data_IF_857977450820
#
_entry.id   IF_857977450820
#
_cell.length_a   1.000
_cell.length_b   1.000
_cell.length_c   1.000
_cell.angle_alpha   90.00
_cell.angle_beta   90.00
_cell.angle_gamma   90.00
#
_symmetry.space_group_name_H-M   'P 1'
#
loop_
_entity.id
_entity.type
_entity.pdbx_description
1 polymer ?
#
# COMPACT_ATOMS: atom_id res chain seq x y z
N UNK A 1 53.46 -28.18 -10.71
CA UNK A 1 53.95 -26.03 -10.54
C UNK A 1 52.56 -25.72 -10.23
N UNK A 2 52.08 -24.32 -9.50
CA UNK A 2 50.71 -24.62 -9.45
C UNK A 2 50.67 -22.97 -10.73
N UNK A 3 49.08 -22.64 -10.51
CA UNK A 3 48.49 -21.52 -11.54
C UNK A 3 46.87 -21.32 -11.70
N UNK A 4 45.92 -21.91 -10.15
CA UNK A 4 45.29 -20.92 -9.86
C UNK A 4 44.62 -20.06 -11.07
N UNK A 5 43.12 -20.06 -11.41
CA UNK A 5 42.40 -19.11 -12.10
C UNK A 5 41.55 -18.83 -10.74
N UNK A 6 41.68 -17.37 -10.40
CA UNK A 6 40.77 -16.65 -9.34
C UNK A 6 39.20 -16.77 -9.25
N UNK A 7 38.58 -16.65 -8.15
CA UNK A 7 37.44 -16.47 -7.97
C UNK A 7 36.62 -15.05 -8.67
N UNK A 8 35.45 -15.89 -8.83
CA UNK A 8 33.96 -15.08 -8.70
C UNK A 8 32.80 -15.52 -7.69
N UNK A 9 32.69 -14.42 -6.98
CA UNK A 9 31.95 -14.72 -5.84
C UNK A 9 30.59 -15.02 -5.48
N UNK A 10 30.30 -16.48 -5.35
CA UNK A 10 29.00 -16.15 -4.56
C UNK A 10 28.25 -15.70 -3.46
N UNK A 11 27.66 -14.62 -3.41
CA UNK A 11 26.79 -13.69 -2.91
C UNK A 11 25.79 -14.58 -2.10
N UNK A 12 26.66 -15.39 -1.28
CA UNK A 12 25.72 -15.62 -0.15
C UNK A 12 24.57 -14.82 0.57
N UNK A 13 23.38 -14.55 -0.14
CA UNK A 13 22.86 -12.97 0.86
C UNK A 13 22.34 -14.25 1.99
N UNK A 14 22.64 -13.73 3.34
CA UNK A 14 22.68 -14.24 4.47
C UNK A 14 20.90 -13.50 4.83
N UNK A 15 20.31 -13.83 4.93
CA UNK A 15 18.96 -13.33 5.61
C UNK A 15 19.47 -13.79 7.24
N UNK A 16 19.95 -12.45 7.88
CA UNK A 16 19.55 -12.62 9.14
C UNK A 16 18.30 -12.54 9.48
N UNK A 17 17.76 -13.49 10.42
CA UNK A 17 16.33 -13.43 11.00
C UNK A 17 16.48 -12.62 12.13
N UNK A 18 16.19 -11.45 12.27
CA UNK A 18 15.80 -11.04 14.00
C UNK A 18 14.71 -10.41 14.22
N UNK A 19 13.77 -11.43 14.73
CA UNK A 19 12.67 -11.12 15.14
C UNK A 19 12.18 -10.45 16.63
N UNK A 20 12.53 -9.42 16.27
CA UNK A 20 12.76 -8.64 17.51
C UNK A 20 11.03 -8.10 17.88
N UNK A 21 10.40 -8.31 18.35
CA UNK A 21 9.12 -8.58 19.11
C UNK A 21 9.78 -8.01 20.48
N UNK A 22 9.80 -6.73 20.47
CA UNK A 22 9.91 -6.03 21.97
C UNK A 22 8.48 -5.43 22.31
N UNK A 23 7.58 -6.80 22.47
CA UNK A 23 6.10 -6.34 23.07
C UNK A 23 6.46 -5.85 24.82
N UNK A 24 6.81 -4.45 24.85
CA UNK A 24 7.28 -3.67 26.36
C UNK A 24 5.75 -3.86 26.61
N UNK A 25 5.09 -4.80 27.37
CA UNK A 25 3.46 -4.29 28.24
C UNK A 25 4.43 -3.90 29.72
N UNK A 26 4.68 -3.15 30.07
CA UNK A 26 5.11 -2.85 31.30
C UNK A 26 3.76 -2.20 32.00
N UNK A 27 3.41 -2.90 33.16
CA UNK A 27 2.56 -2.34 34.08
C UNK A 27 2.58 -0.95 34.60
N UNK A 28 1.86 0.37 34.42
CA UNK A 28 2.14 1.16 35.08
C UNK A 28 1.68 1.21 35.95
N UNK A 29 2.37 1.14 37.54
CA UNK A 29 1.55 1.38 38.88
C UNK A 29 1.26 3.16 38.85
N UNK A 30 0.20 3.25 38.84
CA UNK A 30 -0.29 4.68 39.41
C UNK A 30 0.19 5.31 40.65
N UNK A 31 1.47 5.84 40.84
CA UNK A 31 1.88 6.64 41.68
C UNK A 31 1.10 7.95 42.00
N UNK A 32 0.19 8.01 42.72
CA UNK A 32 -0.15 9.46 43.33
C UNK A 32 0.89 10.50 44.23
N UNK A 33 1.43 11.28 43.17
CA UNK A 33 1.84 12.15 43.62
C UNK A 33 1.40 13.35 43.72
N UNK A 34 1.30 14.30 44.43
CA UNK A 34 0.67 15.63 44.11
C UNK A 34 1.38 16.78 43.84
N UNK A 35 1.65 17.07 42.60
CA UNK A 35 2.18 18.40 41.86
C UNK A 35 0.91 18.45 41.01
N UNK A 36 0.79 19.49 40.89
CA UNK A 36 -0.21 20.17 39.61
C UNK A 36 0.39 20.74 38.73
N UNK A 37 0.90 19.55 37.91
CA UNK A 37 1.63 20.00 36.61
C UNK A 37 1.31 18.38 35.87
N UNK A 38 0.17 18.14 35.40
CA UNK A 38 -0.23 16.99 34.55
C UNK A 38 0.43 17.49 33.12
N UNK A 39 1.33 17.06 32.69
CA UNK A 39 1.92 17.79 31.21
C UNK A 39 1.67 16.99 30.03
N UNK A 40 0.33 17.31 29.90
CA UNK A 40 -0.56 17.45 28.81
C UNK A 40 0.62 17.60 27.62
N UNK A 41 0.98 18.47 27.59
CA UNK A 41 1.94 19.03 26.75
C UNK A 41 3.16 18.23 26.27
N UNK A 42 3.75 17.72 26.92
CA UNK A 42 4.81 16.65 26.77
C UNK A 42 4.11 14.86 26.34
N UNK A 43 2.83 14.76 26.79
CA UNK A 43 1.70 13.92 26.29
C UNK A 43 1.01 14.07 25.07
N UNK A 44 0.90 15.10 24.68
CA UNK A 44 0.61 15.25 23.27
C UNK A 44 1.46 15.42 22.05
N UNK A 45 2.77 15.73 22.65
CA UNK A 45 4.03 16.14 21.94
C UNK A 45 4.52 14.55 21.32
N UNK A 46 4.54 13.82 22.83
CA UNK A 46 4.83 12.38 22.49
C UNK A 46 4.06 11.61 21.36
N UNK A 47 2.92 11.87 21.96
CA UNK A 47 1.36 10.93 20.98
C UNK A 47 1.70 11.75 19.66
N UNK A 48 1.74 12.94 19.30
CA UNK A 48 2.12 13.23 17.76
C UNK A 48 3.44 12.77 16.99
N UNK A 49 4.38 12.83 18.02
CA UNK A 49 6.12 11.78 17.25
C UNK A 49 5.46 10.52 17.35
N UNK A 50 4.72 10.05 17.78
CA UNK A 50 4.61 8.70 17.93
C UNK A 50 3.43 8.45 16.61
N UNK A 51 2.34 9.13 16.20
CA UNK A 51 1.79 9.09 15.35
C UNK A 51 2.52 9.42 13.96
N UNK A 52 3.34 10.96 13.49
CA UNK A 52 3.95 11.07 12.79
C UNK A 52 5.10 9.85 12.54
N UNK A 53 5.89 9.03 13.03
CA UNK A 53 6.49 7.94 13.10
C UNK A 53 5.92 6.94 12.41
N UNK A 54 4.95 6.32 12.87
CA UNK A 54 4.29 5.59 12.27
C UNK A 54 3.88 5.76 10.94
N UNK A 55 2.94 7.18 10.92
CA UNK A 55 2.82 7.22 9.23
C UNK A 55 3.76 6.81 8.38
N UNK A 56 5.21 7.58 8.67
CA UNK A 56 6.20 7.38 7.83
C UNK A 56 6.39 5.82 7.23
N UNK A 57 6.44 5.09 8.90
CA UNK A 57 6.88 3.87 8.26
C UNK A 57 5.31 2.96 7.22
N UNK A 58 4.47 3.21 7.72
CA UNK A 58 3.46 3.02 6.86
C UNK A 58 3.29 3.32 5.43
N UNK A 59 3.43 4.48 5.29
CA UNK A 59 3.93 4.94 3.71
C UNK A 59 5.14 4.06 3.35
N UNK A 60 6.40 4.37 3.86
CA UNK A 60 7.37 3.24 3.61
C UNK A 60 7.15 1.91 3.20
N UNK A 61 6.33 1.16 4.18
CA UNK A 61 5.63 -0.49 3.37
C UNK A 61 4.40 -0.12 2.44
N UNK A 62 4.03 1.01 2.49
CA UNK A 62 3.03 1.10 1.17
C UNK A 62 4.06 1.27 -0.50
N UNK A 63 5.16 2.01 0.01
CA UNK A 63 6.23 1.85 -1.09
C UNK A 63 6.93 0.73 -1.48
N UNK A 64 7.18 -0.03 -0.46
CA UNK A 64 7.60 -1.83 -0.67
C UNK A 64 6.88 -2.35 -1.23
N UNK A 65 5.45 -2.74 -0.96
CA UNK A 65 4.75 -3.39 -1.59
C UNK A 65 4.26 -2.95 -2.78
N UNK A 66 4.26 -1.71 -3.35
CA UNK A 66 4.42 -1.49 -4.60
C UNK A 66 5.80 -1.33 -5.38
N UNK A 67 6.41 -1.52 -5.03
CA UNK A 67 7.44 -2.19 -6.29
C UNK A 67 7.81 -3.65 -5.86
N UNK A 68 6.92 -4.46 -4.96
CA UNK A 68 7.06 -5.79 -4.74
C UNK A 68 6.42 -5.77 -6.09
N UNK A 69 4.96 -5.23 -6.31
CA UNK A 69 3.73 -5.91 -7.14
C UNK A 69 4.35 -5.57 -8.22
N UNK A 70 5.51 -4.67 -8.93
CA UNK A 70 5.92 -4.29 -10.21
C UNK A 70 6.40 -5.15 -10.53
N UNK A 71 7.16 -6.15 -10.01
CA UNK A 71 8.20 -7.05 -9.77
C UNK A 71 8.02 -8.71 -10.05
N UNK A 72 6.49 -8.42 -8.99
CA UNK A 72 5.56 -9.69 -9.35
C UNK A 72 4.74 -9.49 -10.87
N UNK A 73 4.76 -8.37 -11.12
CA UNK A 73 3.97 -8.17 -12.84
C UNK A 73 4.98 -8.60 -14.00
N UNK A 74 6.40 -8.22 -13.70
CA UNK A 74 7.24 -8.68 -14.50
C UNK A 74 7.52 -10.52 -14.32
N UNK A 75 7.45 -10.84 -13.26
CA UNK A 75 7.17 -12.62 -13.08
C UNK A 75 6.02 -13.12 -14.14
N UNK A 76 4.98 -12.50 -13.76
CA UNK A 76 3.53 -12.90 -14.38
C UNK A 76 3.86 -12.78 -15.81
N UNK A 77 4.48 -11.66 -16.24
CA UNK A 77 4.42 -11.69 -18.08
C UNK A 77 5.41 -12.65 -18.60
N UNK A 78 7.10 -12.92 -17.59
CA UNK A 78 7.44 -14.37 -18.00
C UNK A 78 6.35 -15.87 -17.88
N UNK A 79 5.71 -15.71 -16.99
CA UNK A 79 4.58 -16.84 -16.56
C UNK A 79 3.99 -16.88 -17.92
N UNK A 80 3.20 -16.12 -18.52
CA UNK A 80 2.28 -16.02 -19.52
C UNK A 80 2.95 -16.37 -20.51
N UNK A 81 4.70 -15.70 -20.84
CA UNK A 81 5.80 -16.27 -22.06
C UNK A 81 6.03 -17.50 -22.21
N UNK A 82 6.49 -17.74 -20.95
CA UNK A 82 6.59 -19.68 -21.08
C UNK A 82 5.73 -20.52 -21.41
N UNK A 83 4.29 -19.87 -20.75
CA UNK A 83 3.12 -21.04 -21.12
C UNK A 83 2.68 -20.77 -22.57
N UNK A 84 3.04 -19.44 -23.30
CA UNK A 84 2.73 -19.53 -24.38
C UNK A 84 3.79 -20.76 -25.74
N UNK A 85 4.97 -20.42 -24.95
CA UNK A 85 5.77 -21.45 -25.48
C UNK A 85 5.91 -22.95 -25.27
N UNK A 86 5.52 -22.88 -24.06
CA UNK A 86 4.65 -25.07 -23.76
C UNK A 86 3.74 -24.77 -24.39
N UNK A 87 2.65 -24.01 -24.88
CA UNK A 87 2.06 -24.21 -25.95
C UNK A 87 2.24 -24.51 -27.46
N UNK A 88 3.30 -24.01 -27.88
CA UNK A 88 3.63 -23.43 -29.20
C UNK A 88 4.23 -25.21 -29.38
N UNK A 89 5.04 -25.87 -28.46
CA UNK A 89 6.03 -26.84 -28.20
C UNK A 89 4.92 -28.39 -28.26
N UNK A 90 3.93 -27.78 -27.34
CA UNK A 90 2.61 -29.38 -27.19
C UNK A 90 2.38 -29.21 -28.74
N UNK A 91 1.81 -28.15 -29.76
CA UNK A 91 1.66 -28.32 -30.80
C UNK A 91 2.65 -28.88 -31.87
N UNK A 92 3.53 -27.90 -31.72
CA UNK A 92 4.83 -29.05 -32.72
C UNK A 92 5.49 -30.44 -32.44
N UNK A 93 5.29 -30.63 -31.13
CA UNK A 93 5.28 -32.25 -30.95
C UNK A 93 3.72 -33.36 -31.42
N UNK A 94 3.34 -32.28 -31.33
CA UNK A 94 1.86 -33.40 -32.03
C UNK A 94 2.34 -33.55 -33.27
N UNK A 95 2.52 -32.78 -34.02
CA UNK A 95 2.73 -32.48 -35.41
C UNK A 95 3.28 -33.60 -35.96
N UNK A 96 4.62 -33.67 -35.04
CA UNK A 96 5.29 -34.72 -35.67
C UNK A 96 5.33 -35.94 -35.05
N UNK A 97 4.37 -36.07 -34.24
CA UNK A 97 3.97 -37.64 -33.64
C UNK A 97 2.67 -37.76 -34.99
N UNK A 98 1.90 -37.20 -35.31
CA UNK A 98 1.70 -37.35 -36.98
C UNK A 98 2.02 -37.38 -38.10
N UNK A 99 3.54 -37.09 -38.48
CA UNK A 99 4.13 -36.95 -39.59
C UNK A 99 4.63 -38.33 -39.48
N UNK A 100 4.95 -38.95 -38.41
CA UNK A 100 5.58 -40.20 -38.23
C UNK A 100 4.51 -41.30 -38.51
N UNK A 101 3.20 -41.11 -37.86
CA UNK A 101 1.99 -42.05 -38.14
C UNK A 101 2.10 -41.93 -39.74
N UNK A 102 1.97 -41.27 -40.48
CA UNK A 102 2.06 -40.82 -41.63
C UNK A 102 2.91 -41.77 -42.70
N UNK A 103 4.52 -41.65 -42.13
CA UNK A 103 5.20 -42.06 -42.59
C UNK A 103 5.30 -43.87 -42.07
N UNK A 104 5.07 -43.91 -41.10
CA UNK A 104 4.52 -45.54 -40.93
C UNK A 104 3.20 -45.93 -41.82
N UNK A 105 2.25 -45.07 -42.19
CA UNK A 105 1.18 -46.20 -42.66
C UNK A 105 1.82 -45.93 -44.93
N UNK A 106 2.36 -44.52 -45.40
CA UNK A 106 3.07 -44.88 -46.51
C UNK A 106 4.03 -46.37 -46.81
N UNK A 107 4.90 -46.24 -45.18
CA UNK A 107 5.67 -47.08 -45.11
C UNK A 107 4.89 -48.75 -45.54
N UNK A 108 3.70 -48.90 -45.20
CA UNK A 108 3.27 -50.19 -44.99
C UNK A 108 2.09 -50.61 -46.13
N UNK A 109 1.63 -49.36 -46.71
CA UNK A 109 1.16 -49.37 -48.40
C UNK A 109 1.79 -49.75 -48.74
N UNK A 110 3.09 -49.02 -49.25
CA UNK A 110 4.44 -49.12 -50.47
C UNK A 110 4.74 -50.81 -50.17
N UNK A 111 4.46 -51.14 -49.08
CA UNK A 111 5.17 -52.53 -48.96
C UNK A 111 3.98 -53.37 -49.37
N UNK A 112 2.58 -53.02 -49.18
CA UNK A 112 1.42 -54.34 -49.92
C UNK A 112 1.66 -53.86 -51.15
N UNK A 113 2.06 -52.83 -51.90
CA UNK A 113 1.35 -52.23 -53.39
C UNK A 113 2.70 -53.34 -53.89
N UNK A 114 4.05 -52.92 -53.51
CA UNK A 114 4.66 -53.86 -54.09
C UNK A 114 4.91 -55.72 -54.14
N UNK A 115 4.07 -56.11 -53.07
CA UNK A 115 3.80 -57.73 -52.51
C UNK A 115 2.32 -57.91 -53.61
N UNK A 116 1.89 -57.23 -53.89
CA UNK A 116 0.88 -57.51 -54.89
C UNK A 116 1.55 -57.32 -56.47
N UNK A 117 2.18 -56.58 -56.74
CA UNK A 117 2.60 -56.24 -57.67
C UNK A 117 3.90 -57.57 -58.29
N UNK A 118 4.60 -58.28 -57.08
CA UNK A 118 5.68 -59.20 -57.23
C UNK A 118 4.37 -60.52 -57.38
N UNK A 119 3.54 -60.17 -56.56
CA UNK A 119 2.25 -61.42 -57.07
C UNK A 119 2.14 -62.00 -58.68
N UNK A 120 1.57 -60.55 -58.67
CA UNK A 120 1.06 -60.33 -60.50
C UNK A 120 2.04 -60.81 -61.39
N UNK A 121 3.50 -60.73 -61.20
CA UNK A 121 4.21 -61.19 -62.16
C UNK A 121 4.67 -62.67 -61.85
N UNK A 122 4.73 -62.88 -60.74
CA UNK A 122 5.04 -64.15 -60.55
C UNK A 122 4.11 -65.41 -61.09
N UNK A 123 2.49 -65.03 -60.97
CA UNK A 123 1.44 -65.48 -62.14
C UNK A 123 2.03 -65.84 -63.31
N UNK A 124 2.74 -64.98 -63.95
CA UNK A 124 3.43 -64.68 -65.22
C UNK A 124 4.35 -65.83 -66.17
N UNK A 125 4.89 -65.79 -64.98
CA UNK A 125 6.93 -66.54 -64.85
C UNK A 125 6.92 -68.10 -64.51
N UNK A 126 6.25 -68.33 -63.62
CA UNK A 126 6.05 -70.00 -63.37
C UNK A 126 7.61 -70.36 -62.70
N UNK A 127 8.53 -69.55 -61.72
CA UNK A 127 9.53 -69.74 -60.89
C UNK A 127 9.51 -68.96 -59.24
N UNK A 128 9.67 -69.93 -58.25
CA UNK A 128 9.99 -69.81 -56.67
C UNK A 128 9.31 -68.50 -55.99
N UNK A 129 9.21 -69.56 -54.78
CA UNK A 129 8.66 -69.19 -53.79
C UNK A 129 8.44 -67.63 -53.19
N UNK A 130 7.42 -67.15 -53.19
CA UNK A 130 7.57 -65.69 -53.16
C UNK A 130 7.17 -65.09 -51.33
N UNK A 131 6.92 -66.07 -51.17
CA UNK A 131 6.25 -66.82 -49.74
C UNK A 131 7.27 -66.81 -47.91
N UNK A 132 8.74 -66.31 -48.92
CA UNK A 132 9.30 -66.52 -47.70
C UNK A 132 9.95 -65.30 -47.72
N UNK A 133 10.02 -63.98 -48.98
CA UNK A 133 10.39 -62.74 -48.76
C UNK A 133 9.33 -61.80 -47.76
N UNK A 134 8.11 -62.06 -48.06
CA UNK A 134 7.45 -61.20 -46.78
C UNK A 134 7.25 -61.43 -45.81
N UNK A 135 8.22 -62.26 -45.03
CA UNK A 135 8.24 -62.72 -44.01
C UNK A 135 9.47 -61.92 -42.97
N UNK A 136 11.05 -61.07 -44.32
CA UNK A 136 11.78 -60.35 -43.58
C UNK A 136 11.09 -59.21 -43.03
N UNK A 137 11.52 -58.33 -41.81
CA UNK A 137 11.03 -57.28 -41.57
C UNK A 137 11.94 -56.21 -42.22
N UNK A 138 12.94 -56.35 -43.10
CA UNK A 138 13.74 -55.34 -44.01
C UNK A 138 13.76 -55.57 -45.45
N UNK A 139 13.01 -54.78 -46.00
CA UNK A 139 12.75 -54.12 -47.33
C UNK A 139 13.85 -53.77 -48.23
N UNK A 140 15.42 -53.81 -47.37
CA UNK A 140 16.40 -53.67 -48.39
C UNK A 140 16.47 -54.73 -49.02
N UNK A 141 16.08 -55.89 -48.22
CA UNK A 141 16.76 -57.29 -48.92
C UNK A 141 15.77 -57.93 -49.77
N UNK A 142 14.11 -57.49 -49.86
CA UNK A 142 13.25 -57.73 -50.52
C UNK A 142 13.72 -56.83 -52.03
N UNK A 143 14.81 -55.62 -52.04
CA UNK A 143 14.69 -54.92 -53.19
C UNK A 143 16.12 -55.81 -53.87
N UNK A 144 17.36 -56.70 -52.71
CA UNK A 144 18.61 -57.23 -53.60
C UNK A 144 18.00 -58.69 -54.43
N UNK A 145 16.81 -58.89 -54.21
CA UNK A 145 15.66 -60.11 -55.17
C UNK A 145 15.23 -59.29 -56.23
N UNK A 146 15.06 -58.18 -56.20
CA UNK A 146 14.11 -57.42 -57.59
C UNK A 146 14.41 -56.50 -57.87
N UNK A 147 15.68 -55.75 -58.30
CA UNK A 147 16.58 -54.75 -58.82
C UNK A 147 16.57 -55.17 -60.48
N UNK A 148 16.41 -56.01 -60.82
CA UNK A 148 16.77 -56.45 -61.93
C UNK A 148 15.56 -56.58 -63.36
N UNK A 149 14.39 -56.00 -63.01
CA UNK A 149 13.19 -56.04 -64.05
C UNK A 149 12.30 -55.02 -64.44
N UNK A 150 12.16 -53.95 -63.47
CA UNK A 150 11.05 -52.77 -64.24
C UNK A 150 11.52 -51.36 -63.35
N UNK A 151 11.11 -50.59 -64.19
CA UNK A 151 11.57 -49.16 -63.40
C UNK A 151 10.75 -48.17 -62.33
N UNK A 152 9.02 -48.84 -62.54
CA UNK A 152 8.56 -48.77 -61.32
C UNK A 152 8.37 -48.97 -59.94
N UNK A 153 8.83 -50.13 -59.70
CA UNK A 153 9.46 -50.63 -59.25
C UNK A 153 10.62 -50.11 -58.22
N UNK A 154 11.37 -49.37 -58.94
CA UNK A 154 12.57 -48.61 -58.51
C UNK A 154 12.34 -47.62 -57.59
N UNK A 155 10.99 -46.57 -58.08
CA UNK A 155 10.84 -45.45 -57.85
C UNK A 155 10.21 -45.92 -56.46
N UNK A 156 9.17 -46.43 -56.47
CA UNK A 156 8.47 -47.07 -55.27
C UNK A 156 9.79 -47.38 -54.01
N UNK A 157 10.92 -48.50 -54.36
CA UNK A 157 11.47 -48.47 -53.32
C UNK A 157 12.14 -47.39 -52.86
N UNK A 158 12.77 -46.37 -53.96
CA UNK A 158 13.47 -45.68 -53.60
C UNK A 158 12.37 -44.66 -52.81
N UNK A 159 11.49 -44.39 -53.24
CA UNK A 159 10.45 -43.52 -51.92
C UNK A 159 10.06 -43.86 -50.78
N UNK A 160 10.07 -45.35 -51.15
CA UNK A 160 10.38 -46.47 -49.22
C UNK A 160 11.15 -45.57 -48.62
N UNK A 161 12.11 -45.85 -49.00
CA UNK A 161 13.46 -45.27 -48.59
C UNK A 161 13.58 -44.05 -48.01
N UNK A 162 13.05 -42.92 -49.25
CA UNK A 162 13.42 -41.95 -48.51
C UNK A 162 12.28 -41.81 -47.31
N UNK A 163 11.15 -42.45 -47.23
CA UNK A 163 10.00 -42.26 -45.96
C UNK A 163 10.82 -42.96 -44.81
N UNK A 164 11.60 -44.14 -44.83
CA UNK A 164 12.06 -44.56 -43.93
C UNK A 164 13.39 -43.86 -43.45
N UNK A 165 14.20 -42.73 -44.39
CA UNK A 165 15.24 -41.78 -43.63
C UNK A 165 14.28 -40.69 -42.77
N UNK A 166 13.39 -40.51 -43.47
CA UNK A 166 12.36 -39.34 -42.49
C UNK A 166 11.93 -39.27 -41.89
N UNK A 167 11.42 -40.86 -41.70
CA UNK A 167 10.86 -41.37 -40.17
C UNK A 167 11.70 -41.57 -38.95
N UNK A 168 13.03 -41.97 -39.35
CA UNK A 168 14.35 -41.98 -38.41
C UNK A 168 14.33 -40.71 -37.88
N UNK A 169 14.13 -39.46 -38.72
CA UNK A 169 14.67 -38.11 -38.94
C UNK A 169 14.00 -37.75 -37.79
N UNK A 170 12.55 -37.48 -37.84
CA UNK A 170 11.70 -37.63 -37.03
C UNK A 170 11.14 -37.77 -35.58
N UNK A 171 11.43 -39.17 -35.56
CA UNK A 171 11.96 -40.10 -34.21
C UNK A 171 12.87 -39.14 -33.07
N UNK A 172 14.05 -39.07 -34.19
CA UNK A 172 14.94 -38.84 -33.43
C UNK A 172 14.77 -36.90 -32.92
N UNK A 173 13.97 -36.35 -33.91
CA UNK A 173 13.50 -34.87 -33.24
C UNK A 173 12.43 -35.21 -32.39
N UNK A 174 11.64 -35.78 -32.53
CA UNK A 174 10.36 -35.79 -31.08
C UNK A 174 11.02 -36.35 -30.05
N UNK A 175 12.21 -37.62 -29.56
CA UNK A 175 12.64 -37.44 -28.66
C UNK A 175 13.35 -36.65 -28.40
N UNK A 176 13.77 -35.44 -29.00
CA UNK A 176 14.60 -34.32 -28.61
C UNK A 176 13.14 -33.14 -27.85
N UNK A 177 12.02 -32.97 -28.84
CA UNK A 177 10.45 -32.33 -28.24
C UNK A 177 10.53 -32.37 -26.62
N UNK A 178 10.41 -34.04 -26.82
CA UNK A 178 9.75 -34.58 -25.15
C UNK A 178 10.44 -34.17 -24.20
N UNK A 179 12.40 -34.13 -24.17
CA UNK A 179 13.14 -33.58 -23.36
C UNK A 179 13.13 -31.95 -22.93
N UNK A 180 11.96 -31.11 -24.44
CA UNK A 180 12.50 -29.77 -23.73
C UNK A 180 11.34 -29.67 -23.87
N UNK A 181 10.03 -30.70 -23.77
CA UNK A 181 9.18 -30.13 -22.98
C UNK A 181 9.19 -30.31 -21.19
N UNK A 182 9.85 -31.24 -21.44
CA UNK A 182 9.71 -31.69 -19.63
C UNK A 182 10.52 -30.51 -19.21
N UNK A 183 11.66 -29.93 -19.71
CA UNK A 183 12.70 -28.78 -19.32
C UNK A 183 11.80 -27.84 -19.59
N UNK A 184 10.77 -27.59 -20.12
CA UNK A 184 10.07 -26.52 -20.02
C UNK A 184 9.36 -25.98 -18.91
N UNK A 185 8.76 -27.10 -18.65
CA UNK A 185 7.63 -27.61 -17.69
C UNK A 185 8.21 -27.30 -16.55
N UNK A 186 9.55 -27.43 -16.25
CA UNK A 186 9.93 -27.34 -14.90
C UNK A 186 10.55 -25.69 -14.88
N UNK A 187 10.85 -24.61 -15.99
CA UNK A 187 11.07 -24.00 -16.02
C UNK A 187 9.68 -22.84 -15.52
N UNK A 188 8.29 -23.52 -16.13
CA UNK A 188 7.30 -22.73 -15.77
C UNK A 188 6.67 -23.20 -14.20
N UNK A 189 7.50 -24.42 -13.48
CA UNK A 189 6.84 -24.73 -12.01
C UNK A 189 8.19 -23.49 -11.27
N UNK A 190 9.21 -23.79 -11.94
CA UNK A 190 9.93 -22.50 -10.95
C UNK A 190 9.22 -20.92 -11.37
N UNK A 191 9.02 -20.39 -12.14
CA UNK A 191 8.50 -19.34 -11.87
C UNK A 191 7.04 -19.28 -11.13
N UNK A 192 6.38 -20.34 -11.50
CA UNK A 192 5.34 -20.08 -10.22
C UNK A 192 5.23 -20.25 -8.92
N UNK A 193 6.79 -20.95 -8.91
CA UNK A 193 7.16 -20.54 -6.89
C UNK A 193 7.62 -19.32 -6.67
N UNK A 194 8.01 -19.02 -7.68
CA UNK A 194 8.66 -17.40 -7.41
C UNK A 194 7.41 -15.95 -7.30
N UNK A 195 6.57 -16.46 -8.12
CA UNK A 195 5.24 -16.03 -8.12
C UNK A 195 4.55 -15.93 -7.17
N UNK A 196 4.24 -16.89 -6.53
CA UNK A 196 3.76 -17.27 -5.21
C UNK A 196 4.89 -16.48 -4.01
N UNK A 197 6.10 -16.84 -4.14
CA UNK A 197 6.91 -16.42 -3.01
C UNK A 197 6.53 -14.75 -2.90
N UNK A 198 6.67 -14.27 -3.91
CA UNK A 198 6.41 -12.26 -4.32
C UNK A 198 5.46 -12.13 -3.83
N UNK A 199 4.10 -13.01 -3.96
CA UNK A 199 2.82 -12.40 -3.48
C UNK A 199 2.74 -12.60 -2.44
N UNK A 200 3.24 -13.81 -1.35
CA UNK A 200 3.10 -14.02 -0.21
C UNK A 200 4.12 -12.66 0.24
N UNK A 201 4.93 -12.61 0.34
CA UNK A 201 6.12 -11.30 0.33
C UNK A 201 5.00 -10.03 0.34
N UNK A 202 4.36 -9.67 -0.42
CA UNK A 202 3.07 -8.55 -0.89
C UNK A 202 2.50 -8.76 0.24
N UNK A 203 1.79 -9.70 0.86
CA UNK A 203 0.79 -9.79 1.59
C UNK A 203 0.99 -9.35 3.08
N UNK A 204 2.24 -9.82 3.30
CA UNK A 204 3.17 -9.71 4.45
C UNK A 204 3.64 -8.17 4.30
N UNK A 205 3.79 -7.37 3.67
CA UNK A 205 4.07 -5.97 3.58
C UNK A 205 2.92 -4.97 3.98
N UNK A 206 1.54 -5.43 3.06
CA UNK A 206 0.51 -5.07 4.01
C UNK A 206 0.35 -5.20 4.88
N UNK A 207 0.21 -6.34 5.83
CA UNK A 207 0.16 -6.74 6.60
C UNK A 207 0.71 -5.79 7.96
N UNK A 208 1.82 -5.18 7.48
CA UNK A 208 2.91 -4.74 8.26
C UNK A 208 2.59 -3.09 8.72
N UNK A 209 2.23 -2.59 7.34
CA UNK A 209 1.50 -1.47 6.69
C UNK A 209 0.26 -1.61 7.67
N UNK A 210 -0.87 -2.07 7.69
CA UNK A 210 -2.17 -2.18 8.57
C UNK A 210 -1.26 -2.08 9.62
N UNK A 211 -0.63 -2.72 10.25
CA UNK A 211 -0.42 -3.00 12.32
C UNK A 211 -0.13 -1.34 12.05
N UNK A 212 0.83 -0.73 11.13
CA UNK A 212 0.90 0.89 11.81
C UNK A 212 0.01 1.27 11.28
N UNK A 213 -1.06 1.36 10.65
CA UNK A 213 -2.16 2.38 10.45
C UNK A 213 -2.77 1.98 11.81
N UNK A 214 -3.39 0.53 12.26
CA UNK A 214 -3.70 0.47 13.81
C UNK A 214 -3.54 1.66 14.76
N UNK A 215 -2.00 1.25 14.93
CA UNK A 215 -1.38 2.08 15.67
C UNK A 215 -1.19 3.33 15.76
N UNK A 216 -1.33 4.03 14.27
CA UNK A 216 -1.93 5.48 14.36
C UNK A 216 -3.12 5.82 14.79
N UNK A 217 -3.84 5.30 14.43
CA UNK A 217 -5.80 5.45 15.15
C UNK A 217 -5.79 4.99 16.22
N UNK A 218 -5.07 4.40 17.00
CA UNK A 218 -4.92 4.33 18.39
C UNK A 218 -4.24 5.36 19.16
N UNK A 219 -3.26 6.05 18.54
CA UNK A 219 -2.71 7.12 19.28
C UNK A 219 -3.49 8.25 19.00
N UNK A 220 -4.01 8.59 17.88
CA UNK A 220 -4.99 9.53 17.39
C UNK A 220 -6.05 9.49 18.59
N UNK A 221 -6.86 8.86 19.12
CA UNK A 221 -8.15 8.37 19.80
C UNK A 221 -7.47 8.37 21.31
N UNK A 222 -6.18 8.65 21.32
CA UNK A 222 -5.61 8.41 23.00
C UNK A 222 -5.30 10.27 23.22
N UNK A 223 -4.41 10.75 22.00
CA UNK A 223 -4.36 12.03 21.62
C UNK A 223 -6.26 12.51 21.89
N UNK A 224 -6.70 12.43 21.39
CA UNK A 224 -8.05 13.12 21.47
C UNK A 224 -8.56 12.95 23.30
N UNK A 225 -8.92 11.74 23.70
CA UNK A 225 -8.65 11.78 25.27
C UNK A 225 -7.90 13.02 26.18
N UNK A 226 -6.53 13.23 26.04
CA UNK A 226 -5.38 13.97 26.63
C UNK A 226 -6.26 15.41 26.41
N UNK A 227 -6.25 15.68 25.18
CA UNK A 227 -7.25 16.81 24.40
C UNK A 227 -8.35 17.17 25.33
N UNK A 228 -9.15 16.21 25.44
CA UNK A 228 -10.57 16.67 26.42
C UNK A 228 -10.57 16.56 27.43
N UNK A 229 -9.53 15.64 28.79
CA UNK A 229 -9.18 15.75 29.76
C UNK A 229 -8.47 17.45 30.16
N UNK A 230 -7.55 17.71 29.18
CA UNK A 230 -7.09 19.23 29.58
C UNK A 230 -8.18 19.87 29.43
N UNK A 231 -8.94 20.16 28.41
CA UNK A 231 -9.92 20.80 28.32
C UNK A 231 -11.11 20.47 29.21
N UNK A 232 -11.30 19.67 30.34
CA UNK A 232 -12.30 19.59 31.75
C UNK A 232 -11.26 20.39 32.58
N UNK A 233 -10.47 20.46 32.75
CA UNK A 233 -9.41 20.91 33.74
C UNK A 233 -9.25 22.33 33.11
N UNK A 234 -9.15 22.78 32.45
CA UNK A 234 -9.42 24.17 31.93
C UNK A 234 -10.76 24.70 32.53
N UNK A 235 -12.20 23.89 32.25
CA UNK A 235 -13.71 24.09 32.73
C UNK A 235 -13.79 24.18 34.21
N UNK A 236 -12.74 23.02 35.13
CA UNK A 236 -13.02 23.06 36.06
C UNK A 236 -12.49 24.38 36.89
N UNK A 237 -11.26 24.97 35.92
CA UNK A 237 -10.72 26.09 36.64
C UNK A 237 -11.35 26.83 36.39
N UNK A 238 -11.86 27.58 35.46
CA UNK A 238 -13.23 28.35 35.65
C UNK A 238 -14.12 28.08 36.18
N UNK A 239 -14.81 27.35 36.76
CA UNK A 239 -15.57 26.97 37.56
C UNK A 239 -14.93 27.69 39.07
N UNK A 240 -13.69 26.89 39.24
CA UNK A 240 -13.29 26.85 40.73
C UNK A 240 -13.24 28.74 41.02
N UNK A 241 -12.72 29.56 39.97
CA UNK A 241 -12.25 30.99 40.12
C UNK A 241 -13.71 31.71 40.26
N UNK A 242 -14.74 31.02 40.58
CA UNK A 242 -15.92 31.73 40.70
C UNK A 242 -16.89 32.43 39.42
N UNK A 243 -16.61 31.64 38.19
CA UNK A 243 -17.12 31.46 36.69
C UNK A 243 -18.68 30.87 37.01
N UNK A 244 -19.80 31.79 36.60
CA UNK A 244 -21.09 31.47 36.41
C UNK A 244 -21.16 31.31 34.94
N UNK A 245 -21.14 30.81 34.20
CA UNK A 245 -21.50 29.98 32.90
C UNK A 245 -22.55 30.19 32.68
N UNK A 246 -23.13 31.72 32.36
CA UNK A 246 -24.46 31.44 30.99
C UNK A 246 -24.37 31.20 30.17
N UNK A 247 -24.56 29.85 29.58
CA UNK A 247 -23.91 29.19 28.20
C UNK A 247 -24.66 29.72 27.41
N UNK A 248 -24.76 30.61 26.49
CA UNK A 248 -25.57 31.36 25.37
C UNK A 248 -25.01 30.71 24.43
N UNK A 249 -25.81 29.91 23.57
CA UNK A 249 -25.13 29.57 22.15
C UNK A 249 -25.87 30.74 20.98
N UNK A 250 -25.53 31.31 20.86
CA UNK A 250 -25.73 32.83 20.14
C UNK A 250 -24.96 31.88 19.11
N UNK A 251 -25.40 32.29 17.62
CA UNK A 251 -24.27 32.06 16.48
C UNK A 251 -23.58 33.46 16.53
N UNK A 252 -21.90 33.15 16.07
CA UNK A 252 -20.81 33.83 15.63
C UNK A 252 -21.09 35.19 15.23
N UNK A 253 -22.31 35.94 15.18
CA UNK A 253 -22.19 36.90 14.02
C UNK A 253 -21.63 36.41 12.40
N UNK A 254 -21.21 37.15 12.44
CA UNK A 254 -20.63 37.32 10.75
C UNK A 254 -19.21 36.62 10.59
N UNK A 255 -18.85 35.55 11.75
CA UNK A 255 -17.96 34.27 11.48
C UNK A 255 -18.18 33.48 10.42
N UNK A 256 -16.86 33.81 9.69
CA UNK A 256 -17.20 32.79 8.17
C UNK A 256 -17.87 31.15 8.03
N UNK A 257 -17.19 31.05 9.31
CA UNK A 257 -17.09 29.37 9.83
C UNK A 257 -18.00 28.53 10.65
N UNK A 258 -19.20 29.98 10.93
CA UNK A 258 -19.96 29.58 11.96
C UNK A 258 -21.29 28.65 11.32
N UNK A 259 -21.54 28.32 10.07
CA UNK A 259 -22.49 27.49 9.29
C UNK A 259 -21.94 26.10 8.60
N UNK A 260 -22.51 25.42 8.54
CA UNK A 260 -22.56 23.73 7.81
C UNK A 260 -20.74 23.56 7.18
N UNK A 261 -20.38 24.96 6.44
CA UNK A 261 -19.46 24.78 5.69
C UNK A 261 -17.81 24.83 6.49
N UNK A 262 -17.71 24.22 7.88
CA UNK A 262 -16.88 23.61 8.63
C UNK A 262 -17.33 22.60 9.76
N UNK A 263 -16.52 21.28 10.05
CA UNK A 263 -17.08 20.99 11.46
C UNK A 263 -15.74 20.55 12.22
N UNK A 264 -16.46 20.35 13.93
CA UNK A 264 -14.87 20.15 14.14
C UNK A 264 -15.23 18.49 14.46
N UNK A 265 -14.40 17.90 14.34
CA UNK A 265 -14.63 15.95 14.71
C UNK A 265 -14.65 15.94 16.73
N UNK A 266 -14.91 14.65 17.12
CA UNK A 266 -14.79 14.00 18.10
C UNK A 266 -13.36 14.17 18.55
N UNK A 267 -11.89 14.53 17.86
CA UNK A 267 -10.72 14.15 17.79
C UNK A 267 -10.20 15.68 17.81
N UNK A 268 -11.14 16.76 18.38
CA UNK A 268 -11.01 18.15 17.92
C UNK A 268 -10.44 18.55 16.99
N UNK A 269 -10.49 18.01 15.87
CA UNK A 269 -10.06 18.02 14.20
C UNK A 269 -11.12 19.02 13.84
N UNK A 270 -10.24 20.07 13.25
CA UNK A 270 -11.57 20.81 11.60
C UNK A 270 -11.81 19.95 10.62
N UNK A 271 -12.63 20.31 10.17
CA UNK A 271 -13.12 19.81 8.96
C UNK A 271 -13.86 20.47 7.86
N UNK A 272 -13.55 20.58 6.41
CA UNK A 272 -14.15 21.39 5.62
C UNK A 272 -13.37 22.92 5.41
N UNK A 273 -14.01 24.19 5.53
CA UNK A 273 -13.27 25.44 6.03
C UNK A 273 -12.63 25.43 4.15
N UNK A 274 -12.26 26.70 4.15
CA UNK A 274 -11.49 27.28 2.98
C UNK A 274 -10.70 26.54 1.88
N UNK A 275 -10.29 25.31 2.31
CA UNK A 275 -9.29 24.52 1.55
C UNK A 275 -9.98 23.13 1.74
N UNK A 276 -11.35 22.93 2.34
CA UNK A 276 -11.52 21.70 1.98
C UNK A 276 -11.46 20.24 3.18
N UNK A 277 -10.11 20.94 3.73
CA UNK A 277 -9.26 19.73 5.03
C UNK A 277 -9.61 21.36 6.66
N UNK A 278 -10.25 21.53 6.90
CA UNK A 278 -10.08 22.29 7.83
C UNK A 278 -9.73 23.27 8.32
N UNK A 279 -9.29 24.05 7.27
CA UNK A 279 -8.20 25.74 7.36
C UNK A 279 -9.27 26.57 7.03
N UNK A 280 -9.12 27.35 8.10
CA UNK A 280 -9.82 28.63 8.22
C UNK A 280 -9.13 30.16 7.24
N UNK A 281 -8.16 29.50 6.21
CA UNK A 281 -7.48 30.36 5.30
C UNK A 281 -6.62 31.30 5.88
N UNK A 282 -6.69 31.49 7.38
CA UNK A 282 -5.38 32.61 8.30
C UNK A 282 -4.53 31.39 8.83
N UNK A 283 -4.56 30.43 8.99
CA UNK A 283 -3.04 29.17 9.08
C UNK A 283 -3.59 28.87 10.72
N UNK A 284 -5.40 28.78 10.80
CA UNK A 284 -6.25 28.07 11.94
C UNK A 284 -6.86 27.04 11.10
N UNK A 285 -7.25 25.96 12.40
CA UNK A 285 -8.43 25.05 11.70
C UNK A 285 -9.79 25.64 12.01
N UNK A 286 -10.18 25.90 10.98
CA UNK A 286 -11.84 26.43 11.53
C UNK A 286 -12.46 25.99 12.08
N UNK A 287 -13.24 26.81 13.28
CA UNK A 287 -14.36 26.67 14.26
C UNK A 287 -12.84 26.68 15.84
N UNK A 288 -12.30 26.94 15.68
CA UNK A 288 -11.38 26.36 16.71
C UNK A 288 -10.71 27.99 17.63
N UNK A 289 -10.26 27.90 18.55
CA UNK A 289 -10.38 29.13 19.34
C UNK A 289 -9.54 30.26 18.84
N UNK A 290 -8.91 29.81 18.07
CA UNK A 290 -7.31 30.40 17.76
C UNK A 290 -7.61 31.19 16.41
N UNK A 291 -8.79 30.36 15.85
CA UNK A 291 -9.33 31.12 14.30
C UNK A 291 -10.12 32.10 14.67
N UNK A 292 -10.85 31.49 15.71
CA UNK A 292 -12.22 32.60 16.09
C UNK A 292 -11.78 34.19 16.43
N UNK A 293 -10.75 34.10 17.60
CA UNK A 293 -9.77 35.19 18.13
C UNK A 293 -9.13 35.67 17.25
N UNK A 294 -8.72 35.39 16.03
CA UNK A 294 -7.85 35.99 15.04
C UNK A 294 -8.50 36.91 14.45
N UNK A 295 -9.63 36.22 13.78
CA UNK A 295 -10.70 36.66 12.83
C UNK A 295 -11.43 38.01 13.71
N UNK A 296 -11.64 37.86 15.39
CA UNK A 296 -12.29 39.02 16.28
C UNK A 296 -11.33 40.31 15.87
N UNK A 297 -10.08 39.91 15.87
CA UNK A 297 -9.00 40.82 16.86
C UNK A 297 -8.38 41.47 15.02
N UNK A 298 -8.42 40.84 13.92
CA UNK A 298 -8.57 41.36 12.90
C UNK A 298 -9.57 42.08 12.57
N UNK A 299 -10.76 41.48 12.70
CA UNK A 299 -12.30 42.33 12.36
C UNK A 299 -12.13 44.10 13.88
N UNK A 300 -11.38 44.00 14.56
CA UNK A 300 -11.16 45.19 15.59
C UNK A 300 -10.04 46.07 15.52
N UNK A 301 -9.23 45.57 14.78
CA UNK A 301 -8.03 46.48 14.42
C UNK A 301 -7.66 46.50 12.99
N UNK A 302 -7.77 45.93 11.78
CA UNK A 302 -8.02 45.82 10.49
C UNK A 302 -6.60 45.43 10.33
N UNK A 303 -6.04 44.69 11.32
CA UNK A 303 -4.47 43.98 10.90
C UNK A 303 -4.55 42.85 10.84
N UNK A 304 -3.76 41.98 10.35
CA UNK A 304 -3.87 40.45 10.03
C UNK A 304 -3.11 39.65 11.57
N UNK A 305 -4.15 39.05 11.64
CA UNK A 305 -3.39 37.92 13.21
C UNK A 305 -3.46 36.50 12.00
N UNK A 306 -2.43 36.67 11.09
CA UNK A 306 -2.34 35.21 10.10
C UNK A 306 -1.13 34.30 11.21
N UNK A 307 -1.64 33.23 11.41
CA UNK A 307 -0.80 31.97 11.52
C UNK A 307 0.50 32.45 12.77
N UNK A 308 -0.19 32.84 14.15
CA UNK A 308 -0.07 33.08 15.60
C UNK A 308 0.38 31.90 16.12
N UNK A 309 0.01 31.12 14.99
CA UNK A 309 -0.08 29.50 16.18
C UNK A 309 -0.89 29.23 17.00
N UNK A 310 -0.61 28.38 17.95
CA UNK A 310 -1.22 27.81 19.27
C UNK A 310 -1.68 28.98 20.08
N UNK A 311 -2.82 28.82 21.06
CA UNK A 311 -3.58 30.43 21.88
C UNK A 311 -2.34 30.59 22.92
N UNK A 312 -1.24 29.52 23.38
CA UNK A 312 -0.14 29.78 23.97
C UNK A 312 0.87 30.81 23.82
N UNK A 313 0.82 30.47 22.15
CA UNK A 313 1.79 31.58 21.43
C UNK A 313 1.32 32.65 20.92
N UNK A 314 0.01 33.22 20.97
CA UNK A 314 -0.57 34.40 20.55
C UNK A 314 -0.21 36.09 21.40
N UNK A 315 0.59 35.47 23.06
CA UNK A 315 1.18 37.24 23.76
C UNK A 315 2.16 36.97 23.34
N UNK A 316 3.19 35.90 22.93
CA UNK A 316 4.75 36.57 21.74
C UNK A 316 4.59 37.44 21.03
N UNK A 317 3.76 36.30 19.92
CA UNK A 317 3.63 36.84 18.57
C UNK A 317 2.67 38.28 18.40
N UNK A 318 2.01 38.37 19.51
CA UNK A 318 1.54 39.86 19.96
C UNK A 318 2.00 40.80 19.84
N UNK A 319 3.39 40.42 20.99
CA UNK A 319 4.15 41.73 21.24
C UNK A 319 5.23 42.14 20.43
N UNK A 320 5.03 41.09 19.58
CA UNK A 320 6.25 41.08 18.72
C UNK A 320 5.18 41.83 17.16
N UNK A 321 4.40 41.40 16.72
CA UNK A 321 3.94 42.32 16.32
C UNK A 321 2.91 44.15 16.70
N UNK A 322 3.59 44.54 18.08
CA UNK A 322 3.66 45.71 18.52
C UNK A 322 2.50 46.01 19.20
N UNK A 323 1.69 44.77 19.85
CA UNK A 323 0.33 44.92 20.63
C UNK A 323 1.25 45.19 22.11
N UNK A 324 0.58 45.54 22.85
CA UNK A 324 1.04 45.60 24.38
C UNK A 324 0.26 44.35 24.53
N UNK A 325 1.11 43.76 25.46
CA UNK A 325 0.50 42.45 26.38
C UNK A 325 0.68 43.01 27.54
N UNK A 326 -0.49 42.19 28.85
CA UNK A 326 -0.65 42.39 30.01
C UNK A 326 -1.54 41.32 30.86
N UNK A 327 -1.45 41.73 32.23
CA UNK A 327 -2.67 40.81 33.08
C UNK A 327 -3.95 41.96 33.71
N UNK A 328 -4.41 42.81 33.10
CA UNK A 328 -5.17 43.73 33.76
C UNK A 328 -6.22 42.97 32.02
N UNK A 329 -7.44 43.05 32.91
CA UNK A 329 -8.58 42.57 31.66
C UNK A 329 -9.30 44.35 31.05
N UNK A 330 -9.03 44.04 29.56
CA UNK A 330 -10.12 45.23 29.06
C UNK A 330 -10.94 44.96 27.91
N UNK A 331 -12.09 45.34 27.61
CA UNK A 331 -13.00 44.99 26.32
C UNK A 331 -12.33 45.73 25.59
N UNK A 332 -12.76 44.55 24.44
CA UNK A 332 -11.55 44.25 22.75
C UNK A 332 -10.15 44.25 23.45
N UNK A 333 -9.92 43.18 24.01
CA UNK A 333 -8.97 42.60 24.28
C UNK A 333 -8.69 40.82 23.78
N UNK A 334 -7.91 40.42 23.70
CA UNK A 334 -7.94 38.95 23.68
C UNK A 334 -7.46 38.36 25.22
N UNK A 335 -8.14 37.52 25.69
CA UNK A 335 -8.21 36.69 27.21
C UNK A 335 -6.91 35.70 26.63
N UNK A 336 -6.12 35.30 27.28
CA UNK A 336 -5.18 34.31 26.98
C UNK A 336 -4.79 33.03 27.93
N UNK A 337 -5.40 31.63 28.21
CA UNK A 337 -5.16 31.29 28.73
C UNK A 337 -3.79 30.57 28.12
N UNK A 338 -2.81 30.74 29.14
CA UNK A 338 -1.09 29.88 28.74
C UNK A 338 -1.15 28.69 28.48
N UNK A 339 -1.61 27.98 29.51
CA UNK A 339 -1.04 26.58 29.99
C UNK A 339 -1.65 25.96 29.14
N UNK A 340 -0.95 24.69 29.30
CA UNK A 340 -1.25 23.57 28.42
C UNK A 340 -0.70 23.67 26.85
N UNK A 341 -0.89 22.66 26.31
CA UNK A 341 0.09 22.09 24.70
C UNK A 341 -0.72 23.29 23.42
N UNK A 342 -2.13 23.67 23.58
CA UNK A 342 -2.75 24.49 22.90
C UNK A 342 -2.46 25.87 23.39
N UNK A 343 -2.71 25.92 24.39
CA UNK A 343 -3.73 27.01 25.53
C UNK A 343 -4.95 27.15 25.16
N UNK A 344 -5.69 28.39 25.54
CA UNK A 344 -7.08 28.91 25.18
C UNK A 344 -7.10 30.54 24.82
N UNK A 345 -7.85 30.88 23.75
CA UNK A 345 -7.80 32.06 23.78
C UNK A 345 -9.11 32.63 23.26
N UNK A 346 -9.42 33.95 23.58
CA UNK A 346 -11.03 34.42 23.77
C UNK A 346 -11.27 35.75 23.15
N UNK A 347 -12.35 36.50 22.81
CA UNK A 347 -11.85 37.89 23.01
C UNK A 347 -13.04 38.16 23.67
N UNK A 348 -12.67 39.59 24.58
CA UNK A 348 -13.04 40.17 25.50
C UNK A 348 -14.32 40.93 25.18
N UNK A 349 -15.52 41.02 25.15
CA UNK A 349 -16.20 42.04 25.19
C UNK A 349 -16.86 42.81 26.20
N UNK A 350 -16.79 42.58 27.13
CA UNK A 350 -17.11 43.40 29.04
C UNK A 350 -16.34 43.07 29.84
N UNK A 351 -16.15 43.85 30.39
CA UNK A 351 -15.50 44.14 32.10
C UNK A 351 -15.87 44.41 32.85
N UNK A 352 -16.89 43.64 33.73
CA UNK A 352 -17.82 44.40 34.31
C UNK A 352 -17.31 43.34 36.59
N UNK A 353 -16.85 44.05 37.66
CA UNK A 353 -17.03 43.57 38.88
C UNK A 353 -15.92 42.34 38.71
N UNK A 354 -14.74 42.54 38.17
CA UNK A 354 -13.79 41.22 38.59
C UNK A 354 -14.26 40.11 37.15
N UNK A 355 -15.10 40.45 36.54
CA UNK A 355 -15.23 39.57 35.48
C UNK A 355 -15.40 40.05 34.11
N UNK A 356 -15.38 39.14 33.07
CA UNK A 356 -15.34 39.31 31.62
C UNK A 356 -16.58 38.42 31.06
N UNK A 357 -17.17 39.43 31.02
CA UNK A 357 -17.92 38.63 28.80
C UNK A 357 -16.97 38.14 27.93
N UNK A 358 -16.97 36.70 27.56
CA UNK A 358 -16.27 36.53 26.61
C UNK A 358 -17.02 35.74 25.28
N UNK A 359 -16.39 36.11 24.24
CA UNK A 359 -16.82 35.74 23.01
C UNK A 359 -15.86 34.22 22.92
N UNK A 360 -16.06 33.44 22.45
CA UNK A 360 -15.17 32.19 21.98
C UNK A 360 -15.90 30.85 21.18
N UNK A 361 -14.33 29.87 20.71
CA UNK A 361 -14.94 28.86 19.72
C UNK A 361 -14.14 28.00 20.59
N UNK A 362 -14.85 26.55 20.61
CA UNK A 362 -14.06 25.30 20.75
C UNK A 362 -13.51 25.37 22.25
N UNK A 363 -14.67 26.10 23.23
CA UNK A 363 -14.64 25.41 24.73
C UNK A 363 -14.85 24.53 25.00
N UNK A 364 -14.36 23.12 25.29
CA UNK A 364 -15.59 22.27 25.81
C UNK A 364 -16.16 22.50 27.23
N UNK A 365 -17.28 22.04 26.85
CA UNK A 365 -18.32 22.57 27.94
C UNK A 365 -19.09 21.47 28.60
N UNK A 366 -18.52 20.62 29.74
CA UNK A 366 -19.67 19.37 30.09
C UNK A 366 -21.22 18.95 30.10
N UNK A 367 -21.76 20.54 30.21
CA UNK A 367 -23.35 20.25 29.51
C UNK A 367 -23.42 20.18 28.46
N UNK A 368 -22.67 20.42 27.66
CA UNK A 368 -22.89 20.91 25.70
C UNK A 368 -21.88 20.27 25.55
N UNK A 369 -21.30 19.31 25.22
CA UNK A 369 -20.33 18.32 24.98
C UNK A 369 -20.01 18.04 23.61
N UNK A 370 -18.95 18.61 23.08
CA UNK A 370 -18.76 18.62 21.40
C UNK A 370 -17.78 19.42 21.23
N UNK A 371 -17.34 19.37 19.98
CA UNK A 371 -15.92 20.29 19.87
C UNK A 371 -16.38 21.88 18.75
N UNK A 372 -15.63 22.71 18.62
CA UNK A 372 -16.29 23.32 17.04
C UNK A 372 -17.59 24.50 17.40
N UNK A 373 -17.79 24.63 18.72
CA UNK A 373 -19.07 25.16 19.38
C UNK A 373 -19.03 26.51 19.80
N UNK A 374 -19.37 27.70 19.49
CA UNK A 374 -19.22 29.00 19.50
C UNK A 374 -20.32 28.99 21.03
N UNK A 375 -19.32 29.93 22.17
CA UNK A 375 -20.00 30.22 23.49
C UNK A 375 -19.76 31.34 23.86
N UNK A 376 -20.82 32.38 24.25
CA UNK A 376 -20.23 33.51 24.91
C UNK A 376 -20.81 33.44 26.19
N UNK A 377 -19.94 33.60 27.85
CA UNK A 377 -20.41 33.76 28.95
C UNK A 377 -19.22 34.60 29.72
N UNK A 378 -20.03 34.39 31.11
CA UNK A 378 -19.18 35.44 32.25
C UNK A 378 -18.10 34.43 32.78
N UNK A 379 -16.96 35.27 32.71
CA UNK A 379 -15.79 34.31 33.78
C UNK A 379 -14.64 35.26 34.45
N UNK A 380 -14.29 35.15 35.02
CA UNK A 380 -13.32 35.52 35.96
C UNK A 380 -12.20 35.94 35.61
N UNK A 381 -12.32 37.41 35.57
CA UNK A 381 -10.79 37.85 35.31
C UNK A 381 -9.67 37.18 34.82
N UNK A 382 -9.62 36.90 36.31
CA UNK A 382 -8.28 36.01 36.76
C UNK A 382 -8.07 34.55 36.33
N UNK A 383 -9.16 33.94 35.29
CA UNK A 383 -9.08 33.05 34.44
C UNK A 383 -7.84 32.95 33.51
N UNK A 384 -7.49 34.01 32.76
CA UNK A 384 -6.77 34.48 31.73
C UNK A 384 -5.40 35.10 32.29
N UNK A 385 -4.39 34.10 32.25
CA UNK A 385 -2.75 35.07 32.35
C UNK A 385 -2.41 35.63 31.70
N UNK A 386 -2.92 36.09 30.50
CA UNK A 386 -2.69 37.23 29.44
C UNK A 386 -3.69 38.06 28.85
N UNK A 387 -3.38 39.02 28.75
CA UNK A 387 -4.52 39.89 28.10
C UNK A 387 -3.76 40.67 26.65
N UNK A 388 -4.04 40.24 25.28
CA UNK A 388 -3.21 40.93 24.17
C UNK A 388 -4.36 42.50 24.02
N UNK A 389 -3.49 43.70 23.81
CA UNK A 389 -4.72 44.47 23.64
C UNK A 389 -4.32 45.13 22.01
N UNK A 390 -5.66 45.36 21.72
CA UNK A 390 -6.16 45.47 20.51
C UNK A 390 -6.13 46.64 19.71
#
# INVERSE_FOLDING_TARGET
MKRQFKKMSRKKIVFLFAIFVFGVSAPIQIIASNAYATNYEAQLKKLQAEIDANNEKAKKKAEEAGSLKNELAVIDAEKSAAEATLSRMKVEHKRTEEEIKKAEEDIKNNKLLLGEMLAEMHIQQNETPLLTLVKEDNFAKLFDALARQDSMQRDMVESTKKVESLKKELEEKEKLQKIQLVNQENVKKQIIAKSNEKQELINKTKGEEANYRAVVAERENRRAEVMKQQQAEIEAAMRRAGGNSTYVNSLAGDYPWSGGNCYVDGNAMSHGGSNGNGGDGNGYGCRQCASYAAWRAQKETGRSFYGWGNANQFPYTAASAGYAVGSTPRAKALGVISSGYYGHVVYIEEVRGGQVLVAQYNAWHSQDPGWGKFSREWVPANTYDKYIYL
#
